data_IF_587333311549
#
_entry.id   IF_587333311549
#
_cell.length_a   1.000
_cell.length_b   1.000
_cell.length_c   1.000
_cell.angle_alpha   90.00
_cell.angle_beta   90.00
_cell.angle_gamma   90.00
#
_symmetry.space_group_name_H-M   'P 1'
#
loop_
_entity.id
_entity.type
_entity.pdbx_description
1 polymer ?
#
# COMPACT_ATOMS: atom_id res chain seq x y z
N UNK A 1 -11.28 -2.53 11.31
CA UNK A 1 -10.28 -2.23 10.98
C UNK A 1 -8.98 -2.71 11.82
N UNK A 2 -8.73 -3.73 11.55
CA UNK A 2 -7.52 -4.57 12.31
C UNK A 2 -6.11 -3.77 12.46
N UNK A 3 -6.06 -3.40 13.66
CA UNK A 3 -5.12 -2.87 14.14
C UNK A 3 -3.43 -2.69 13.39
N UNK A 4 -3.27 -4.02 12.67
CA UNK A 4 -1.99 -4.85 12.52
C UNK A 4 -2.00 -3.82 10.75
N UNK A 5 -3.19 -3.77 10.31
CA UNK A 5 -3.20 -2.58 9.12
C UNK A 5 -3.16 -1.56 8.91
N UNK A 6 -3.43 -0.99 9.82
CA UNK A 6 -3.81 0.16 10.33
C UNK A 6 -1.93 1.01 10.63
N UNK A 7 -1.63 0.13 11.42
CA UNK A 7 -0.21 0.17 12.09
C UNK A 7 0.56 0.03 10.98
N UNK A 8 0.59 -0.61 10.26
CA UNK A 8 1.62 -1.04 8.51
C UNK A 8 1.27 -0.22 7.43
N UNK A 9 0.50 0.77 7.46
CA UNK A 9 -0.19 2.02 6.63
C UNK A 9 0.58 3.28 7.35
N UNK A 10 0.55 3.27 8.69
CA UNK A 10 1.34 4.07 9.52
C UNK A 10 2.60 4.34 10.07
N UNK A 11 3.58 3.54 9.14
CA UNK A 11 4.68 2.68 9.50
C UNK A 11 5.82 3.70 8.47
N UNK A 12 4.58 4.08 7.65
CA UNK A 12 5.44 5.17 6.52
C UNK A 12 4.98 6.62 6.72
N UNK A 13 4.05 6.75 7.48
CA UNK A 13 3.48 8.33 7.97
C UNK A 13 4.39 9.22 8.36
N UNK A 14 4.62 10.27 7.35
CA UNK A 14 5.53 11.56 7.92
C UNK A 14 6.05 11.61 9.38
N UNK A 15 4.81 11.48 9.74
CA UNK A 15 4.41 12.26 11.41
C UNK A 15 5.51 11.37 11.95
N UNK A 16 6.17 10.47 11.83
CA UNK A 16 7.24 9.65 12.09
C UNK A 16 6.35 8.02 13.46
N UNK A 17 7.01 7.40 13.63
CA UNK A 17 6.51 6.38 14.65
C UNK A 17 6.01 6.68 16.26
N UNK A 18 6.93 7.94 16.82
CA UNK A 18 6.30 8.42 17.60
C UNK A 18 4.91 9.66 17.90
N UNK A 19 4.53 9.74 16.68
CA UNK A 19 2.86 10.37 16.32
C UNK A 19 1.98 9.59 15.93
N UNK A 20 2.49 8.13 15.64
CA UNK A 20 1.28 7.29 15.45
C UNK A 20 1.36 6.26 16.24
N UNK A 21 1.63 6.26 17.31
CA UNK A 21 1.33 5.41 18.20
C UNK A 21 -0.18 5.65 18.79
N UNK A 22 -0.73 4.98 19.83
CA UNK A 22 -2.16 4.49 20.05
C UNK A 22 -2.40 5.29 21.02
N UNK A 23 -1.44 6.59 21.50
CA UNK A 23 -1.91 7.37 22.73
C UNK A 23 -1.48 8.63 22.09
N UNK A 24 -1.04 9.14 20.79
CA UNK A 24 -1.04 9.92 19.79
C UNK A 24 -1.92 10.25 18.85
N UNK A 25 -2.28 11.63 18.32
CA UNK A 25 -3.27 11.96 17.42
C UNK A 25 -2.24 11.91 15.91
N UNK A 26 -2.83 10.72 14.73
CA UNK A 26 -2.31 11.19 13.47
C UNK A 26 -3.19 11.37 12.34
N UNK A 27 -3.45 12.50 11.91
CA UNK A 27 -4.50 13.08 10.68
C UNK A 27 -4.39 11.92 9.75
N UNK A 28 -3.70 10.89 9.09
CA UNK A 28 -4.17 10.35 8.47
C UNK A 28 -4.37 8.70 9.28
N UNK A 29 -4.50 8.22 10.25
CA UNK A 29 -4.73 7.60 11.26
C UNK A 29 -6.81 8.06 11.11
N UNK A 30 -7.05 9.11 11.59
CA UNK A 30 -8.31 9.97 11.81
C UNK A 30 -9.00 9.85 10.52
N UNK A 31 -8.28 10.44 9.33
CA UNK A 31 -8.74 10.22 7.79
C UNK A 31 -9.10 9.18 7.61
N UNK A 32 -8.00 7.69 7.90
CA UNK A 32 -8.74 6.50 7.25
C UNK A 32 -9.92 5.93 8.34
N UNK A 33 -10.19 5.99 9.26
CA UNK A 33 -10.98 5.79 10.47
C UNK A 33 -12.16 6.49 9.58
N UNK A 34 -12.11 7.92 9.55
CA UNK A 34 -13.31 8.72 9.33
C UNK A 34 -13.90 8.64 7.83
N UNK A 35 -13.11 8.02 6.80
CA UNK A 35 -13.47 7.76 5.54
C UNK A 35 -14.77 6.43 5.55
N UNK A 36 -14.73 5.96 6.43
CA UNK A 36 -15.63 4.42 6.27
C UNK A 36 -15.06 3.63 5.56
N UNK A 37 -13.69 3.58 4.81
CA UNK A 37 -13.27 2.64 4.07
C UNK A 37 -13.09 1.26 4.52
N UNK A 38 -13.37 -0.09 4.32
CA UNK A 38 -13.32 -1.24 4.65
C UNK A 38 -11.82 -1.47 4.25
N UNK A 39 -11.26 -2.51 5.73
CA UNK A 39 -10.27 -2.92 4.91
C UNK A 39 -9.58 -3.34 3.55
N UNK A 40 -10.60 -4.00 2.75
CA UNK A 40 -10.68 -4.65 1.55
C UNK A 40 -10.26 -3.31 0.85
N UNK A 41 -11.14 -2.51 1.05
CA UNK A 41 -10.50 -1.41 -0.19
C UNK A 41 -9.38 -0.72 0.02
N UNK A 42 -8.75 -0.58 1.46
CA UNK A 42 -7.65 0.06 2.05
C UNK A 42 -6.13 -0.59 1.09
N UNK A 43 -6.30 -1.94 1.13
CA UNK A 43 -5.87 -3.10 0.71
C UNK A 43 -5.55 -2.92 -0.95
N UNK A 44 -6.60 -2.74 -1.16
CA UNK A 44 -6.96 -2.85 -2.93
C UNK A 44 -6.48 -1.57 -3.47
N UNK A 45 -6.42 0.09 -2.35
CA UNK A 45 -5.53 1.12 -2.87
C UNK A 45 -4.26 0.85 -2.41
N UNK A 46 -3.87 -0.42 -2.13
CA UNK A 46 -2.12 -0.61 -1.71
C UNK A 46 -1.86 -1.39 -2.37
N UNK A 47 -2.31 -2.19 -2.97
CA UNK A 47 -1.72 -2.56 -3.90
C UNK A 47 -1.78 -2.06 -5.51
N UNK A 48 -2.92 -1.29 -5.45
CA UNK A 48 -2.82 -0.24 -6.80
C UNK A 48 -1.57 0.74 -6.84
N UNK A 49 -1.28 1.20 -5.94
CA UNK A 49 -0.04 1.65 -5.62
C UNK A 49 1.21 0.91 -5.91
N UNK A 50 1.64 -0.02 -5.25
CA UNK A 50 2.16 -1.08 -5.76
C UNK A 50 2.64 -1.31 -6.65
N UNK A 51 1.67 -1.74 -8.09
CA UNK A 51 1.51 -2.04 -8.68
C UNK A 51 2.03 -0.64 -9.75
N UNK A 52 1.14 0.44 -9.13
CA UNK A 52 1.89 1.95 -10.22
C UNK A 52 3.44 1.88 -9.82
N UNK A 53 4.16 1.64 -8.70
CA UNK A 53 5.88 2.06 -8.28
C UNK A 53 6.16 0.92 -9.52
N UNK A 54 5.89 -0.34 -9.19
CA UNK A 54 6.65 -1.05 -10.12
C UNK A 54 6.92 -0.91 -11.57
N UNK A 55 5.38 -0.32 -11.80
CA UNK A 55 5.83 -0.45 -13.24
C UNK A 55 6.14 1.05 -13.76
N UNK A 56 6.03 1.79 -12.84
CA UNK A 56 6.46 3.51 -13.31
C UNK A 56 8.30 2.97 -13.04
N UNK A 57 8.52 1.88 -12.12
CA UNK A 57 9.89 1.71 -12.67
C UNK A 57 10.51 0.77 -13.87
N UNK A 58 9.77 0.18 -14.33
CA UNK A 58 10.11 -0.55 -15.62
C UNK A 58 10.25 0.20 -16.52
N UNK A 59 9.41 1.26 -16.90
CA UNK A 59 8.70 2.35 -17.88
C UNK A 59 9.92 3.61 -17.85
N UNK A 60 10.49 3.80 -16.47
CA UNK A 60 11.58 4.40 -16.12
C UNK A 60 10.76 5.92 -16.37
N UNK A 61 9.16 6.15 -16.15
CA UNK A 61 8.85 7.60 -16.10
C UNK A 61 7.53 6.87 -15.05
N UNK A 62 6.90 8.46 -14.22
CA UNK A 62 5.39 7.79 -13.12
C UNK A 62 4.30 7.57 -14.82
N UNK A 63 3.83 6.79 -14.57
CA UNK A 63 2.56 5.79 -14.88
C UNK A 63 1.21 6.38 -14.88
N UNK A 64 1.47 7.09 -13.76
CA UNK A 64 -0.05 8.04 -13.32
C UNK A 64 -1.08 7.04 -12.45
N UNK A 65 -1.89 7.92 -11.53
CA UNK A 65 -2.63 7.08 -11.05
C UNK A 65 -3.77 6.67 -11.90
N UNK A 66 -4.50 6.88 -12.57
CA UNK A 66 -5.40 6.39 -13.52
C UNK A 66 -5.24 5.46 -14.31
N UNK A 67 -4.05 5.47 -14.80
CA UNK A 67 -3.70 4.42 -15.83
C UNK A 67 -3.34 2.84 -14.90
N UNK A 68 -3.08 3.29 -13.88
CA UNK A 68 -2.46 1.84 -12.94
C UNK A 68 -3.29 1.11 -12.02
N UNK A 69 -4.61 1.99 -11.60
CA UNK A 69 -5.85 1.69 -11.37
C UNK A 69 -6.65 0.62 -12.63
N UNK A 70 -6.44 1.11 -14.12
CA UNK A 70 -7.42 0.76 -14.93
C UNK A 70 -6.91 -0.60 -15.13
N UNK A 71 -5.03 -0.93 -15.27
CA UNK A 71 -4.46 -2.30 -15.28
C UNK A 71 -4.81 -3.07 -14.47
N UNK A 72 -4.31 -2.36 -13.39
CA UNK A 72 -4.30 -3.26 -12.20
C UNK A 72 -5.96 -4.21 -12.19
N UNK A 73 -7.32 -3.29 -12.38
CA UNK A 73 -8.24 -4.10 -12.03
C UNK A 73 -8.79 -4.55 -13.13
N UNK A 74 -7.82 -4.77 -14.46
CA UNK A 74 -7.79 -5.55 -15.79
C UNK A 74 -6.99 -6.62 -15.20
N UNK A 75 -5.83 -7.00 -14.97
CA UNK A 75 -4.94 -7.72 -14.66
C UNK A 75 -5.25 -8.78 -13.09
N UNK A 76 -5.55 -7.83 -12.69
CA UNK A 76 -5.52 -8.22 -11.39
C UNK A 76 -6.76 -8.45 -10.16
N UNK A 77 -7.99 -7.50 -10.88
CA UNK A 77 -9.06 -6.96 -9.82
C UNK A 77 -9.47 -9.01 -9.59
N UNK A 78 -9.96 -9.28 -10.64
CA UNK A 78 -9.99 -10.92 -10.17
C UNK A 78 -9.62 -11.89 -9.40
N UNK A 79 -8.59 -11.54 -9.61
CA UNK A 79 -7.13 -12.38 -8.78
C UNK A 79 -7.50 -11.59 -7.05
N UNK A 80 -7.16 -10.77 -7.09
CA UNK A 80 -7.34 -10.03 -5.94
C UNK A 80 -8.91 -10.67 -4.92
N UNK A 81 -9.84 -10.13 -5.42
CA UNK A 81 -11.02 -10.56 -5.05
C UNK A 81 -11.33 -12.45 -4.99
N UNK A 82 -10.60 -12.79 -5.61
CA UNK A 82 -10.43 -14.57 -4.92
C UNK A 82 -9.24 -15.08 -3.90
N UNK A 83 -8.63 -14.16 -3.90
CA UNK A 83 -7.71 -14.55 -2.85
C UNK A 83 -7.40 -13.54 -1.56
N UNK A 84 -8.19 -12.19 -1.50
CA UNK A 84 -8.74 -11.53 -0.17
C UNK A 84 -9.41 -12.21 0.63
N UNK A 85 -8.73 -11.82 2.01
CA UNK A 85 -9.55 -12.48 3.08
C UNK A 85 -9.09 -11.09 3.92
N UNK A 86 -10.25 -11.12 5.09
CA UNK A 86 -9.82 -10.21 6.26
C UNK A 86 -8.83 -10.53 7.22
N UNK A 87 -7.89 -9.16 7.95
CA UNK A 87 -7.04 -9.95 8.27
C UNK A 87 -5.70 -10.03 7.98
N UNK A 88 -5.48 -10.37 5.80
CA UNK A 88 -4.25 -10.78 5.64
C UNK A 88 -3.21 -9.64 5.61
N UNK A 89 -2.32 -10.27 5.98
CA UNK A 89 -0.79 -9.30 5.65
C UNK A 89 -0.78 -8.69 4.39
N UNK A 90 -0.32 -6.65 4.25
CA UNK A 90 -0.28 -6.68 2.60
C UNK A 90 0.70 -7.43 2.12
N UNK A 91 1.82 -7.69 2.35
CA UNK A 91 2.80 -8.73 2.02
C UNK A 91 2.58 -9.77 1.82
N UNK A 92 2.07 -10.67 2.02
CA UNK A 92 1.39 -12.17 1.88
C UNK A 92 0.24 -11.63 0.58
N UNK A 93 -0.40 -10.63 1.09
CA UNK A 93 -1.34 -10.68 -0.12
C UNK A 93 -0.74 -10.18 -1.44
N UNK A 94 0.24 -8.94 -1.07
CA UNK A 94 0.95 -8.99 -2.57
C UNK A 94 1.73 -9.82 -3.17
N UNK A 95 2.10 -10.90 -2.58
CA UNK A 95 2.75 -12.19 -2.77
C UNK A 95 1.87 -13.27 -3.63
N UNK A 96 0.22 -13.19 -3.10
CA UNK A 96 -0.77 -14.24 -3.25
C UNK A 96 -1.25 -13.24 -4.55
N UNK A 97 -1.16 -11.72 -4.90
CA UNK A 97 -1.75 -11.13 -5.97
C UNK A 97 -0.76 -11.47 -7.37
N UNK A 98 0.63 -10.81 -6.92
CA UNK A 98 1.36 -10.56 -8.18
C UNK A 98 2.19 -12.01 -8.05
N UNK A 99 2.14 -12.91 -7.46
CA UNK A 99 3.03 -14.11 -7.51
C UNK A 99 4.64 -13.96 -7.40
N UNK A 100 4.98 -12.66 -6.72
CA UNK A 100 6.01 -12.91 -6.52
C UNK A 100 6.74 -11.70 -5.03
N UNK A 101 7.73 -12.43 -4.17
CA UNK A 101 7.66 -11.38 -2.70
C UNK A 101 7.93 -10.28 -3.53
N UNK A 102 7.11 -9.09 -2.28
CA UNK A 102 7.46 -7.66 -2.27
C UNK A 102 9.16 -7.69 -1.55
N UNK A 103 9.54 -6.76 -2.65
CA UNK A 103 11.21 -6.75 -1.94
C UNK A 103 10.76 -5.43 -1.10
N UNK A 104 11.38 -5.18 -0.10
CA UNK A 104 11.53 -4.34 0.87
C UNK A 104 12.36 -3.86 0.28
N UNK A 105 11.51 -2.21 0.41
CA UNK A 105 12.52 -1.47 -0.58
C UNK A 105 13.08 0.01 0.37
N UNK A 106 13.53 -0.74 1.45
CA UNK A 106 14.12 -0.04 2.73
C UNK A 106 15.39 0.62 2.14
N UNK A 107 16.42 -0.43 1.28
CA UNK A 107 17.35 0.15 0.47
C UNK A 107 17.65 1.18 -0.23
N UNK A 108 16.13 1.23 -0.75
CA UNK A 108 15.91 1.95 -2.68
C UNK A 108 15.20 2.84 -2.17
N UNK A 109 14.47 3.15 -1.31
CA UNK A 109 13.81 4.27 -0.58
C UNK A 109 14.95 5.46 -0.20
N UNK A 110 15.42 4.63 0.69
CA UNK A 110 16.84 5.70 0.88
C UNK A 110 17.71 6.14 0.13
N UNK A 111 18.00 5.02 -1.37
CA UNK A 111 18.88 5.30 -2.22
C UNK A 111 17.46 6.94 -3.30
N UNK A 112 16.82 6.93 -3.02
CA UNK A 112 15.58 8.00 -3.55
C UNK A 112 15.82 9.06 -2.55
N UNK A 113 16.17 9.11 -1.37
CA UNK A 113 16.58 10.23 -0.17
C UNK A 113 17.57 10.77 -0.28
N UNK A 114 18.57 10.22 -0.45
CA UNK A 114 19.83 10.45 -0.57
C UNK A 114 20.30 11.13 -1.60
N UNK A 115 19.43 11.26 -2.69
CA UNK A 115 20.37 11.64 -3.72
C UNK A 115 18.73 12.73 -4.54
N UNK A 116 18.55 13.23 -3.87
CA UNK A 116 17.74 14.59 -4.04
C UNK A 116 18.36 15.23 -2.88
#
# INVERSE_FOLDING_TARGET
>A
MHKEILEDLLKDCPCGQLSCDENNWCFFRELVESTGLSERQIEQARLIYDYKYLQSQREGNDIGKQRATQEFIAQYGKKFAEVYKDGMRNGDLFEAVFGFKKEHTDKQLLAHINNN
#
